data_IF_861312072410
#
_entry.id   IF_861312072410
#
_cell.length_a   1.000
_cell.length_b   1.000
_cell.length_c   1.000
_cell.angle_alpha   90.00
_cell.angle_beta   90.00
_cell.angle_gamma   90.00
#
_symmetry.space_group_name_H-M   'P 1'
#
loop_
_entity.id
_entity.type
_entity.pdbx_description
1 polymer ?
#
# COMPACT_ATOMS: atom_id res chain seq x y z
N UNK A 1 12.04 -59.91 7.81
CA UNK A 1 12.54 -58.32 6.56
C UNK A 1 12.14 -58.19 5.27
N UNK A 2 11.20 -56.77 5.56
CA UNK A 2 12.06 -55.62 5.36
C UNK A 2 11.14 -54.47 5.96
N UNK A 3 11.59 -53.77 7.00
CA UNK A 3 10.67 -53.20 7.81
C UNK A 3 10.22 -51.58 7.24
N UNK A 4 9.16 -51.27 6.55
CA UNK A 4 9.02 -49.91 5.73
C UNK A 4 9.09 -49.03 6.54
N UNK A 5 10.01 -48.05 6.33
CA UNK A 5 10.17 -46.72 7.47
C UNK A 5 8.67 -46.31 6.73
N UNK A 6 7.53 -45.26 7.53
CA UNK A 6 7.18 -44.96 7.57
C UNK A 6 8.02 -43.45 8.08
N UNK A 7 7.98 -42.62 7.07
CA UNK A 7 8.88 -41.00 7.19
C UNK A 7 7.28 -40.50 7.24
N UNK A 8 7.27 -40.23 8.40
CA UNK A 8 6.23 -39.25 8.98
C UNK A 8 6.82 -37.86 8.60
N UNK A 9 7.13 -37.19 7.73
CA UNK A 9 7.61 -36.16 6.85
C UNK A 9 6.18 -34.88 8.30
N UNK A 10 7.10 -34.40 9.15
CA UNK A 10 6.11 -33.61 9.48
C UNK A 10 6.51 -31.95 9.10
N UNK A 11 5.30 -31.62 8.53
CA UNK A 11 5.13 -30.66 7.88
C UNK A 11 5.03 -29.54 9.08
N UNK A 12 6.05 -29.09 9.59
CA UNK A 12 6.17 -27.90 10.59
C UNK A 12 5.40 -26.96 9.80
N UNK A 13 4.17 -26.48 9.73
CA UNK A 13 3.32 -25.21 9.28
C UNK A 13 4.04 -24.46 10.42
N UNK A 14 4.75 -23.33 9.84
CA UNK A 14 4.92 -22.06 10.37
C UNK A 14 4.26 -21.43 10.95
N UNK A 15 3.44 -21.53 11.56
CA UNK A 15 2.27 -20.91 12.04
C UNK A 15 2.84 -19.26 12.43
N UNK A 16 3.27 -18.62 11.75
CA UNK A 16 3.85 -17.10 12.10
C UNK A 16 2.05 -16.54 12.07
N UNK A 17 2.04 -15.99 13.43
CA UNK A 17 0.79 -14.85 13.27
C UNK A 17 2.10 -13.51 12.79
N UNK A 18 1.78 -13.41 11.16
CA UNK A 18 2.20 -12.54 10.34
C UNK A 18 0.97 -11.52 10.05
N UNK A 19 -0.40 -11.45 10.72
CA UNK A 19 -1.12 -11.01 10.31
C UNK A 19 -1.72 -11.07 11.89
N UNK A 20 -1.51 -9.84 12.63
CA UNK A 20 -2.52 -9.12 13.41
C UNK A 20 -3.59 -8.60 12.23
N UNK A 21 -4.70 -8.61 12.80
CA UNK A 21 -6.19 -8.36 11.79
C UNK A 21 -5.65 -6.85 11.84
N UNK A 22 -5.41 -6.57 10.73
CA UNK A 22 -5.26 -5.15 10.23
C UNK A 22 -6.95 -4.89 10.15
N UNK A 23 -6.95 -3.49 10.70
CA UNK A 23 -8.17 -3.01 10.33
C UNK A 23 -8.19 -2.31 9.23
N UNK A 24 -8.82 -3.01 7.95
CA UNK A 24 -8.67 -2.32 6.70
C UNK A 24 -9.68 -1.57 6.94
N UNK A 25 -9.21 0.08 6.47
CA UNK A 25 -10.20 0.74 6.20
C UNK A 25 -11.61 0.27 5.94
N UNK A 26 -12.91 0.36 6.91
CA UNK A 26 -14.46 0.34 6.48
C UNK A 26 -14.32 1.08 5.16
N UNK A 27 -15.10 0.79 4.72
CA UNK A 27 -16.43 1.02 3.53
C UNK A 27 -16.74 2.55 3.64
N UNK A 28 -17.04 2.65 5.06
CA UNK A 28 -17.38 3.72 5.58
C UNK A 28 -16.69 4.93 5.95
N UNK A 29 -15.53 4.73 6.25
CA UNK A 29 -14.55 5.32 6.14
C UNK A 29 -13.91 5.79 4.97
N UNK A 30 -13.87 4.92 3.83
CA UNK A 30 -13.47 5.67 2.30
C UNK A 30 -14.64 6.46 1.96
N UNK A 31 -15.87 6.19 1.95
CA UNK A 31 -17.06 7.05 1.84
C UNK A 31 -16.81 8.86 2.37
N UNK A 32 -16.64 8.85 3.80
CA UNK A 32 -16.21 9.80 4.14
C UNK A 32 -15.40 10.38 3.61
N UNK A 33 -13.88 10.28 3.66
CA UNK A 33 -13.07 10.87 3.12
C UNK A 33 -13.08 11.51 1.64
N UNK A 34 -14.48 10.42 0.50
CA UNK A 34 -14.70 10.49 -0.66
C UNK A 34 -15.53 11.89 -0.63
N UNK A 35 -16.61 11.87 0.61
CA UNK A 35 -17.25 13.38 0.98
C UNK A 35 -16.50 14.33 0.88
N UNK A 36 -15.46 14.22 1.81
CA UNK A 36 -15.11 15.65 1.98
C UNK A 36 -13.89 15.66 0.89
N UNK A 37 -13.61 14.66 -0.22
CA UNK A 37 -12.71 15.12 -1.40
C UNK A 37 -13.36 15.90 -2.63
N UNK A 38 -15.14 15.67 -2.41
CA UNK A 38 -15.74 15.92 -3.31
C UNK A 38 -15.57 17.56 -3.41
N UNK A 39 -14.92 18.18 -2.98
CA UNK A 39 -15.16 20.02 -3.26
C UNK A 39 -13.90 19.85 -4.34
N UNK A 40 -13.46 19.05 -5.36
CA UNK A 40 -12.14 19.11 -6.61
C UNK A 40 -11.20 19.39 -6.18
N UNK A 41 -10.54 19.98 -4.69
CA UNK A 41 -9.50 20.59 -4.63
C UNK A 41 -8.15 19.03 -4.04
N UNK A 42 -7.37 19.88 -3.72
CA UNK A 42 -6.10 19.16 -3.26
C UNK A 42 -6.55 18.95 -1.80
N UNK A 43 -6.55 18.11 -0.83
CA UNK A 43 -6.27 18.00 0.69
C UNK A 43 -4.88 17.31 0.84
N UNK A 44 -3.94 18.26 2.10
CA UNK A 44 -3.57 17.64 2.67
C UNK A 44 -3.38 16.63 3.81
N UNK A 45 -2.23 15.61 4.08
CA UNK A 45 -2.82 14.87 5.20
C UNK A 45 -2.70 15.94 6.57
N UNK A 46 -2.17 17.09 6.70
CA UNK A 46 -2.43 18.13 7.85
C UNK A 46 -4.37 18.39 7.48
N UNK A 47 -4.57 18.76 6.71
CA UNK A 47 -6.08 19.07 6.30
C UNK A 47 -6.91 17.99 6.80
N UNK A 48 -6.97 16.46 6.81
CA UNK A 48 -7.26 15.54 6.65
C UNK A 48 -7.11 15.08 8.21
N UNK A 49 -5.69 15.12 8.54
CA UNK A 49 -6.19 15.16 10.13
C UNK A 49 -6.78 15.57 11.15
N UNK A 50 -7.68 16.85 10.48
CA UNK A 50 -8.54 17.26 11.78
C UNK A 50 -10.27 16.95 11.65
N UNK A 51 -10.28 15.65 10.44
CA UNK A 51 -11.56 14.75 10.09
C UNK A 51 -11.14 13.85 11.01
N UNK A 52 -10.04 13.80 11.46
CA UNK A 52 -9.84 12.24 12.25
C UNK A 52 -9.03 11.10 11.44
N UNK A 53 -8.39 11.02 10.39
CA UNK A 53 -7.53 10.16 9.66
C UNK A 53 -6.01 10.68 10.06
N UNK A 54 -5.36 9.48 10.57
CA UNK A 54 -4.12 9.54 10.30
C UNK A 54 -3.10 9.00 9.43
N UNK A 55 -2.12 9.42 9.07
CA UNK A 55 -1.26 9.75 8.05
C UNK A 55 -1.42 7.83 7.44
N UNK A 56 -1.36 6.94 8.33
CA UNK A 56 -1.41 5.23 8.17
C UNK A 56 -2.85 5.12 7.52
N UNK A 57 -3.82 5.61 7.76
CA UNK A 57 -5.31 5.64 7.80
C UNK A 57 -5.22 6.12 5.98
N UNK A 58 -4.83 6.95 5.78
CA UNK A 58 -4.84 7.64 4.34
C UNK A 58 -4.06 6.99 3.85
N UNK A 59 -2.98 6.32 3.78
CA UNK A 59 -2.30 5.44 2.93
C UNK A 59 -2.84 4.05 2.37
N UNK A 60 -3.81 3.69 3.45
CA UNK A 60 -4.25 2.50 3.41
C UNK A 60 -5.43 2.80 2.81
N UNK A 61 -6.36 3.83 3.08
CA UNK A 61 -7.51 3.97 2.06
C UNK A 61 -7.28 4.34 0.64
N UNK A 62 -6.33 5.28 0.46
CA UNK A 62 -6.11 5.09 -1.18
C UNK A 62 -5.51 4.05 -2.03
N UNK A 63 -4.57 3.07 -1.02
CA UNK A 63 -4.47 2.04 -2.11
C UNK A 63 -5.79 1.07 -1.86
N UNK A 64 -6.79 0.81 -1.11
CA UNK A 64 -8.29 0.17 -1.27
C UNK A 64 -9.13 0.81 -1.89
N UNK A 65 -9.10 2.24 -2.35
CA UNK A 65 -9.73 2.83 -2.76
C UNK A 65 -10.27 2.88 -4.14
N UNK A 66 -9.96 1.53 -5.12
CA UNK A 66 -9.72 1.00 -6.16
C UNK A 66 -9.73 2.43 -7.48
N UNK A 67 -8.84 3.49 -7.13
CA UNK A 67 -8.39 4.70 -7.86
C UNK A 67 -8.99 5.58 -7.98
N UNK A 68 -10.11 5.31 -6.56
CA UNK A 68 -11.09 6.47 -6.68
C UNK A 68 -10.52 8.06 -5.94
N UNK A 69 -9.23 7.79 -5.32
CA UNK A 69 -8.58 8.75 -4.84
C UNK A 69 -7.36 8.59 -5.52
N UNK A 70 -6.24 9.97 -6.08
CA UNK A 70 -4.89 10.01 -6.44
C UNK A 70 -4.63 10.82 -5.32
N UNK A 71 -3.35 9.91 -5.16
CA UNK A 71 -1.82 10.21 -4.31
C UNK A 71 -1.03 9.78 -4.96
N UNK A 72 0.55 10.65 -4.80
CA UNK A 72 1.52 10.04 -5.32
C UNK A 72 2.54 10.98 -4.62
N UNK A 73 4.06 10.26 -5.36
CA UNK A 73 5.24 10.69 -4.17
C UNK A 73 5.20 12.17 -4.92
N UNK A 74 5.30 13.47 -4.53
CA UNK A 74 5.60 14.82 -4.66
C UNK A 74 3.75 15.47 -4.94
N UNK A 75 2.84 14.67 -4.94
CA UNK A 75 1.45 15.48 -4.47
C UNK A 75 1.26 16.35 -3.75
N UNK A 76 0.18 17.01 -3.73
CA UNK A 76 0.12 18.34 -2.80
C UNK A 76 -0.54 17.54 -1.75
N UNK A 77 -1.26 15.95 -1.93
CA UNK A 77 -1.81 15.38 -0.99
C UNK A 77 -2.58 14.41 -1.38
N UNK A 78 -3.86 14.26 -1.51
CA UNK A 78 -4.99 13.60 -1.43
C UNK A 78 -6.35 14.23 -2.37
N UNK A 79 -6.70 14.05 -3.63
CA UNK A 79 -7.84 14.23 -4.42
C UNK A 79 -8.63 13.23 -5.22
N UNK A 80 -9.78 13.49 -4.98
CA UNK A 80 -10.90 12.76 -5.71
C UNK A 80 -10.71 12.58 -7.46
N UNK A 81 -10.77 11.22 -7.66
CA UNK A 81 -10.11 11.12 -9.03
C UNK A 81 -10.71 11.81 -10.35
N UNK A 82 -12.13 11.92 -10.25
CA UNK A 82 -13.12 12.69 -10.92
C UNK A 82 -12.78 14.05 -11.26
N UNK A 83 -11.83 14.64 -10.28
CA UNK A 83 -11.81 16.12 -10.85
C UNK A 83 -10.45 16.11 -10.79
N UNK A 84 -9.31 14.89 -11.15
CA UNK A 84 -8.09 15.34 -11.40
C UNK A 84 -7.68 16.02 -13.39
N UNK A 85 -6.97 16.40 -13.45
CA UNK A 85 -6.62 16.94 -14.48
C UNK A 85 -5.45 16.24 -15.28
N UNK A 86 -5.41 16.07 -16.43
CA UNK A 86 -4.76 14.69 -17.40
C UNK A 86 -2.77 15.69 -17.03
N UNK A 87 -2.76 16.68 -16.59
CA UNK A 87 -1.45 16.72 -16.18
C UNK A 87 -1.43 16.46 -14.83
N UNK A 88 -2.19 16.09 -14.05
CA UNK A 88 -1.89 15.40 -12.59
C UNK A 88 -1.36 14.09 -12.83
N UNK A 89 -2.31 13.31 -13.89
CA UNK A 89 -2.51 11.83 -14.00
C UNK A 89 -0.85 11.68 -14.73
N UNK A 90 -0.04 12.36 -15.49
CA UNK A 90 1.00 12.42 -15.81
C UNK A 90 1.81 12.46 -14.94
N UNK A 91 1.81 13.62 -14.29
CA UNK A 91 2.27 13.49 -12.77
C UNK A 91 2.69 11.97 -11.78
N UNK A 92 1.89 11.13 -12.60
CA UNK A 92 1.50 10.12 -11.28
C UNK A 92 2.31 9.38 -11.94
N UNK A 93 3.24 9.21 -12.81
CA UNK A 93 4.16 8.45 -13.15
C UNK A 93 5.32 8.25 -12.34
N UNK A 94 5.23 9.07 -11.16
CA UNK A 94 6.30 8.80 -10.08
C UNK A 94 6.23 7.81 -9.52
N UNK A 95 4.85 7.01 -8.85
CA UNK A 95 4.56 5.66 -8.88
C UNK A 95 5.42 4.58 -9.22
N UNK A 96 5.25 5.05 -10.83
CA UNK A 96 6.26 3.50 -11.47
C UNK A 96 7.29 3.66 -11.63
N UNK A 97 8.12 5.02 -11.13
CA UNK A 97 9.99 5.45 -10.89
C UNK A 97 9.92 4.81 -9.61
N UNK A 98 9.39 5.58 -8.89
CA UNK A 98 9.25 4.75 -7.44
C UNK A 98 9.45 3.53 -7.11
N UNK A 99 8.56 2.71 -7.99
CA UNK A 99 8.48 1.19 -7.96
C UNK A 99 9.65 0.75 -8.87
N UNK A 100 9.83 1.11 -9.89
CA UNK A 100 11.21 0.68 -9.90
C UNK A 100 13.17 0.83 -9.58
N UNK A 101 12.56 2.14 -8.89
CA UNK A 101 13.92 2.37 -7.82
C UNK A 101 13.55 1.11 -6.70
N UNK A 102 12.44 0.81 -5.94
CA UNK A 102 12.19 0.26 -5.04
C UNK A 102 12.97 -1.61 -5.46
N UNK A 103 12.54 -1.82 -6.38
CA UNK A 103 13.00 -3.08 -7.08
C UNK A 103 14.50 -2.90 -7.61
N UNK A 104 15.05 -2.08 -7.99
CA UNK A 104 16.54 -2.10 -8.18
C UNK A 104 16.96 -2.18 -7.17
N UNK A 105 17.12 -1.46 -6.36
CA UNK A 105 17.36 -1.14 -4.76
C UNK A 105 17.65 -2.96 -3.75
N UNK A 106 16.04 -3.59 -3.93
CA UNK A 106 15.83 -4.87 -3.06
C UNK A 106 16.91 -5.67 -3.79
N UNK A 107 16.81 -5.71 -5.61
CA UNK A 107 17.71 -6.65 -6.15
C UNK A 107 19.08 -6.59 -5.87
N UNK A 108 19.90 -5.13 -5.79
CA UNK A 108 21.52 -5.02 -5.25
C UNK A 108 21.63 -5.54 -3.93
N UNK A 109 20.38 -5.93 -2.63
CA UNK A 109 20.32 -6.39 -1.65
C UNK A 109 20.63 -8.31 -1.55
N UNK A 110 20.15 -8.34 -2.87
CA UNK A 110 19.87 -9.67 -3.30
C UNK A 110 21.58 -10.48 -3.34
N UNK A 111 22.10 -9.24 -4.18
CA UNK A 111 23.48 -9.93 -4.37
C UNK A 111 24.80 -10.02 -3.68
N UNK A 112 24.92 -9.65 -2.46
CA UNK A 112 25.31 -9.91 -1.10
C UNK A 112 24.59 -10.73 -0.31
N UNK A 113 23.58 -10.96 -0.52
CA UNK A 113 22.99 -12.09 0.38
C UNK A 113 23.50 -13.81 0.37
N UNK A 114 23.81 -13.78 -1.51
CA UNK A 114 23.69 -15.24 -1.87
C UNK A 114 25.39 -15.43 -2.00
N UNK A 115 26.11 -14.16 -1.72
CA UNK A 115 27.38 -14.38 -0.95
C UNK A 115 27.98 -14.95 -0.04
N UNK A 116 26.95 -14.61 0.99
CA UNK A 116 27.07 -15.18 2.52
C UNK A 116 26.24 -16.26 3.03
N UNK A 117 25.63 -16.67 2.03
CA UNK A 117 24.93 -17.91 1.85
C UNK A 117 25.51 -18.87 1.49
#
# INVERSE_FOLDING_TARGET
MITGAHHHVASTTFDLPLFRERNRPTDRQLEYLLSILRDGRWHTAKELKVYGFSDRELRDLVENSDGQILSFPGAPGYKLFDHVTIDEIEQAKALLNQGRAMIRRFLRYRKPYHRRT
#
